data_IF_203855705444
#
_entry.id   IF_203855705444
#
_cell.length_a   1.000
_cell.length_b   1.000
_cell.length_c   1.000
_cell.angle_alpha   90.00
_cell.angle_beta   90.00
_cell.angle_gamma   90.00
#
_symmetry.space_group_name_H-M   'P 1'
#
loop_
_entity.id
_entity.type
_entity.pdbx_description
1 polymer ?
#
# COMPACT_ATOMS: atom_id res chain seq x y z
N UNK A 1 23.13 -6.65 -3.55
CA UNK A 1 22.91 -7.78 -4.54
C UNK A 1 23.83 -9.00 -4.23
N UNK A 2 24.32 -10.23 -4.49
CA UNK A 2 24.95 -10.96 -4.38
C UNK A 2 25.82 -11.00 -6.36
N UNK A 3 26.96 -10.69 -6.43
CA UNK A 3 27.25 -11.24 -7.75
C UNK A 3 27.54 -12.56 -8.32
N UNK A 4 26.60 -13.30 -8.78
CA UNK A 4 26.24 -14.56 -9.41
C UNK A 4 27.81 -15.01 -9.56
N UNK A 5 28.37 -14.53 -10.52
CA UNK A 5 29.54 -15.36 -11.24
C UNK A 5 30.99 -15.34 -10.31
N UNK A 6 31.08 -13.95 -9.43
CA UNK A 6 31.88 -14.30 -8.57
C UNK A 6 31.95 -15.39 -7.43
N UNK A 7 30.49 -15.45 -6.84
CA UNK A 7 30.09 -16.38 -6.05
C UNK A 7 30.39 -17.66 -6.96
N UNK A 8 30.09 -18.34 -8.00
CA UNK A 8 30.30 -18.89 -8.75
C UNK A 8 31.89 -19.50 -8.84
N UNK A 9 32.88 -18.74 -9.03
CA UNK A 9 34.42 -18.89 -9.06
C UNK A 9 34.87 -18.88 -7.64
N UNK A 10 33.80 -17.97 -6.57
CA UNK A 10 34.73 -18.22 -4.87
C UNK A 10 34.19 -19.77 -4.80
N UNK A 11 33.04 -20.56 -5.16
CA UNK A 11 32.67 -21.78 -5.21
C UNK A 11 33.88 -23.13 -5.48
N UNK A 12 33.68 -22.79 -7.19
CA UNK A 12 34.52 -23.44 -8.07
C UNK A 12 36.37 -23.64 -7.05
N UNK A 13 36.69 -22.48 -6.78
CA UNK A 13 37.83 -22.09 -6.02
C UNK A 13 38.07 -22.97 -4.68
N UNK A 14 37.14 -23.56 -4.04
CA UNK A 14 36.94 -24.00 -2.89
C UNK A 14 37.24 -22.94 -1.67
N UNK A 15 36.91 -21.52 -2.47
CA UNK A 15 36.73 -20.49 -1.38
C UNK A 15 35.37 -20.65 -0.12
N UNK A 16 34.75 -20.63 -1.31
CA UNK A 16 33.65 -21.26 -0.32
C UNK A 16 32.96 -22.85 -0.73
N UNK A 17 32.79 -23.26 0.07
CA UNK A 17 32.31 -24.72 0.07
C UNK A 17 30.93 -25.02 -0.60
N UNK A 18 29.98 -24.18 -0.81
CA UNK A 18 28.47 -24.18 -1.15
C UNK A 18 27.84 -23.03 -0.91
N UNK A 19 26.51 -22.73 -1.80
CA UNK A 19 25.68 -21.54 -1.26
C UNK A 19 24.28 -22.52 -1.54
N UNK A 20 22.87 -21.58 -0.83
CA UNK A 20 21.76 -21.79 -1.51
C UNK A 20 21.09 -20.67 -1.85
N UNK A 21 20.71 -20.68 -2.96
CA UNK A 21 19.99 -19.19 -3.33
C UNK A 21 18.63 -19.52 -4.42
N UNK A 22 17.72 -18.71 -3.84
CA UNK A 22 16.35 -18.78 -3.72
C UNK A 22 15.86 -17.79 -4.90
N UNK A 23 16.71 -16.40 -4.80
CA UNK A 23 16.49 -15.36 -5.75
C UNK A 23 17.45 -14.94 -6.87
N UNK A 24 17.01 -14.45 -7.82
CA UNK A 24 18.05 -13.83 -9.42
C UNK A 24 17.55 -12.53 -9.90
N UNK A 25 18.59 -12.05 -10.12
CA UNK A 25 18.58 -10.72 -10.93
C UNK A 25 17.83 -10.97 -11.91
N UNK A 26 17.75 -12.04 -12.95
CA UNK A 26 16.84 -12.38 -13.97
C UNK A 26 15.76 -13.84 -13.28
N UNK A 27 14.44 -13.78 -13.38
CA UNK A 27 14.09 -14.96 -13.20
C UNK A 27 13.04 -15.51 -14.03
N UNK A 28 13.05 -16.75 -14.80
CA UNK A 28 12.09 -16.92 -15.50
C UNK A 28 10.64 -16.49 -15.07
N UNK A 29 9.62 -16.46 -16.28
CA UNK A 29 8.69 -15.52 -16.38
C UNK A 29 7.23 -16.86 -15.73
N UNK A 30 7.58 -18.12 -16.37
CA UNK A 30 6.91 -18.80 -16.06
C UNK A 30 7.79 -20.23 -15.89
N UNK A 31 6.87 -21.55 -15.17
CA UNK A 31 7.51 -22.72 -15.17
C UNK A 31 7.97 -23.23 -16.50
N UNK A 32 7.38 -22.66 -17.57
CA UNK A 32 7.69 -23.42 -19.24
C UNK A 32 9.23 -22.76 -20.26
N UNK A 33 9.77 -21.77 -18.97
CA UNK A 33 10.94 -21.02 -19.35
C UNK A 33 12.00 -21.70 -18.52
N UNK A 34 13.13 -21.81 -19.59
CA UNK A 34 14.67 -22.04 -18.98
C UNK A 34 15.06 -21.33 -17.80
N UNK A 35 15.62 -21.92 -16.99
CA UNK A 35 16.26 -20.87 -16.06
C UNK A 35 17.83 -20.78 -16.38
N UNK A 36 18.35 -19.72 -16.48
CA UNK A 36 19.54 -19.39 -16.93
C UNK A 36 20.74 -18.78 -15.34
N UNK A 37 21.85 -19.73 -15.15
CA UNK A 37 22.55 -18.83 -13.79
C UNK A 37 24.02 -20.08 -14.22
N UNK A 38 24.97 -18.53 -13.64
CA UNK A 38 26.29 -19.60 -13.41
C UNK A 38 26.82 -20.29 -12.20
N UNK A 39 25.58 -20.94 -11.52
CA UNK A 39 25.58 -21.61 -10.15
C UNK A 39 25.27 -23.09 -10.83
N UNK A 40 24.39 -23.04 -12.06
CA UNK A 40 23.74 -24.31 -12.93
C UNK A 40 25.30 -25.69 -12.78
N UNK A 41 25.15 -26.50 -12.42
CA UNK A 41 26.40 -27.68 -12.07
C UNK A 41 26.73 -27.67 -11.36
N UNK A 42 26.76 -26.59 -10.38
CA UNK A 42 27.62 -26.94 -8.95
C UNK A 42 26.71 -28.03 -7.92
N UNK A 43 27.25 -28.78 -7.98
CA UNK A 43 26.54 -29.87 -6.99
C UNK A 43 26.68 -29.69 -5.36
N UNK A 44 27.54 -28.59 -5.13
CA UNK A 44 27.12 -27.89 -3.37
C UNK A 44 26.58 -26.56 -3.40
N UNK A 45 25.69 -26.56 -4.25
CA UNK A 45 24.65 -25.14 -4.58
C UNK A 45 23.50 -25.99 -4.05
N UNK A 46 22.62 -25.16 -3.74
CA UNK A 46 20.93 -25.74 -3.52
C UNK A 46 20.49 -24.37 -4.24
N UNK A 47 19.55 -24.64 -5.50
CA UNK A 47 18.84 -23.46 -6.37
C UNK A 47 17.42 -23.31 -6.25
N UNK A 48 16.53 -22.78 -5.44
CA UNK A 48 15.00 -22.72 -5.31
C UNK A 48 14.73 -22.08 -6.06
N UNK A 49 13.42 -22.12 -7.19
CA UNK A 49 12.98 -21.40 -7.49
C UNK A 49 11.88 -20.00 -7.07
N UNK A 50 12.65 -19.40 -6.51
CA UNK A 50 11.74 -18.50 -5.42
C UNK A 50 10.54 -18.70 -4.63
N UNK A 51 10.96 -19.99 -4.10
CA UNK A 51 10.07 -20.47 -3.02
C UNK A 51 9.61 -20.07 -1.35
N UNK A 52 11.08 -19.56 -1.03
CA UNK A 52 11.12 -19.40 0.15
C UNK A 52 9.85 -19.03 0.86
N UNK A 53 8.20 -18.47 0.33
CA UNK A 53 7.40 -17.80 0.69
C UNK A 53 6.37 -18.94 0.07
N UNK A 54 6.65 -19.61 -0.82
CA UNK A 54 5.38 -20.14 -1.21
C UNK A 54 5.16 -21.67 -0.92
N UNK A 55 4.50 -21.50 0.89
CA UNK A 55 3.97 -22.68 1.99
C UNK A 55 2.25 -22.12 1.85
N UNK A 56 1.82 -23.27 2.35
CA UNK A 56 0.37 -22.75 2.57
C UNK A 56 -0.22 -22.17 3.97
N UNK A 57 0.73 -22.41 4.59
CA UNK A 57 0.94 -21.37 5.76
C UNK A 57 0.93 -20.29 5.29
N UNK A 58 1.94 -19.20 4.58
CA UNK A 58 2.24 -18.48 4.22
C UNK A 58 0.97 -17.72 3.29
N UNK A 59 0.44 -18.67 2.61
CA UNK A 59 -0.70 -17.94 1.48
C UNK A 59 -1.79 -18.04 2.09
N UNK A 60 -2.37 -18.71 3.38
CA UNK A 60 -3.05 -18.43 4.41
C UNK A 60 -3.03 -16.97 5.31
N UNK A 61 -1.76 -16.44 5.53
CA UNK A 61 -1.19 -14.94 5.84
C UNK A 61 -1.35 -13.82 5.76
N UNK A 62 -1.17 -14.43 4.11
CA UNK A 62 -1.08 -13.37 2.90
C UNK A 62 -2.41 -12.54 3.12
N UNK A 63 -3.16 -13.67 2.74
CA UNK A 63 -4.74 -14.10 2.59
C UNK A 63 -5.27 -13.45 3.52
N UNK A 64 -5.31 -13.75 4.83
CA UNK A 64 -5.79 -12.47 6.03
C UNK A 64 -5.53 -11.08 6.00
N UNK A 65 -4.34 -11.33 5.84
CA UNK A 65 -3.75 -9.39 5.79
C UNK A 65 -4.11 -8.91 5.07
N UNK A 66 -4.02 -9.16 3.67
CA UNK A 66 -4.85 -8.47 2.52
C UNK A 66 -6.17 -7.98 3.12
N UNK A 67 -6.59 -9.11 3.32
CA UNK A 67 -8.46 -9.06 3.23
C UNK A 67 -8.76 -8.03 4.43
N UNK A 68 -7.87 -8.17 5.97
CA UNK A 68 -7.69 -7.10 6.99
C UNK A 68 -7.87 -5.47 6.56
N UNK A 69 -6.59 -5.59 5.35
CA UNK A 69 -6.07 -4.31 4.96
C UNK A 69 -7.50 -3.59 4.01
N UNK A 70 -7.96 -4.32 3.07
CA UNK A 70 -9.18 -4.17 2.44
C UNK A 70 -10.50 -3.76 3.28
N UNK A 71 -10.60 -4.72 4.42
CA UNK A 71 -11.94 -4.44 5.13
C UNK A 71 -11.80 -2.69 5.96
N UNK A 72 -10.43 -3.15 6.87
CA UNK A 72 -9.62 -1.85 7.50
C UNK A 72 -10.30 -0.17 6.49
N UNK A 73 -9.13 -0.50 5.00
CA UNK A 73 -9.70 0.78 4.03
C UNK A 73 -11.40 1.05 3.78
N UNK A 74 -12.16 -0.24 3.59
CA UNK A 74 -13.58 0.04 3.39
C UNK A 74 -14.00 0.35 4.44
N UNK A 75 -13.70 0.21 5.52
CA UNK A 75 -14.70 0.74 6.49
C UNK A 75 -14.81 1.91 7.55
N UNK A 76 -12.75 2.14 7.50
CA UNK A 76 -12.87 3.36 8.47
C UNK A 76 -11.97 4.02 7.34
N UNK A 77 -11.36 3.67 6.41
CA UNK A 77 -10.36 4.54 5.53
C UNK A 77 -9.42 4.77 5.59
N UNK A 78 -8.71 3.48 6.20
CA UNK A 78 -7.27 3.23 6.97
C UNK A 78 -6.23 2.98 5.64
N UNK A 79 -5.33 3.77 5.10
CA UNK A 79 -4.74 3.56 3.56
C UNK A 79 -3.28 2.96 4.39
N UNK A 80 -2.48 2.93 5.84
CA UNK A 80 -1.54 2.44 6.35
C UNK A 80 -1.12 1.18 5.75
N UNK A 81 0.58 0.91 5.30
CA UNK A 81 1.12 0.04 4.32
C UNK A 81 0.30 0.19 2.58
N UNK A 82 -0.20 0.54 2.43
CA UNK A 82 -0.63 1.14 1.30
C UNK A 82 0.88 1.40 -0.06
N UNK A 83 0.84 0.58 -0.33
CA UNK A 83 1.99 0.87 -1.38
C UNK A 83 2.42 1.72 -2.81
N UNK A 84 0.94 2.30 -2.67
CA UNK A 84 0.78 3.73 -3.69
C UNK A 84 -0.14 4.37 -3.48
N UNK A 85 -0.33 4.78 -2.18
CA UNK A 85 -1.19 5.65 -1.65
C UNK A 85 -0.64 6.41 -0.36
N UNK A 86 -0.82 7.32 0.16
CA UNK A 86 -0.74 8.01 1.09
C UNK A 86 -1.12 7.56 2.29
N UNK A 87 -0.23 6.96 3.53
CA UNK A 87 -0.72 6.50 4.58
C UNK A 87 -1.38 6.98 5.16
N UNK A 88 -2.79 6.82 5.87
CA UNK A 88 -3.57 7.75 6.70
C UNK A 88 -4.14 6.51 7.72
N UNK A 89 -4.16 7.06 9.03
CA UNK A 89 -5.03 6.00 10.14
C UNK A 89 -5.69 7.21 11.10
N UNK A 90 -6.82 7.31 10.69
CA UNK A 90 -7.68 8.31 12.15
C UNK A 90 -8.84 7.46 13.15
N UNK A 91 -8.24 7.31 14.56
CA UNK A 91 -9.16 6.77 15.33
C UNK A 91 -10.47 7.28 15.18
N UNK A 92 -11.64 5.61 15.17
CA UNK A 92 -12.59 6.37 15.05
C UNK A 92 -13.15 6.99 16.28
N UNK A 93 -13.88 7.85 15.56
CA UNK A 93 -14.77 8.65 16.42
C UNK A 93 -16.62 8.02 16.97
N UNK A 94 -17.12 7.50 18.22
CA UNK A 94 -18.13 6.84 17.94
C UNK A 94 -19.05 8.42 18.19
N UNK A 95 -20.36 7.84 17.28
CA UNK A 95 -21.10 8.38 17.09
C UNK A 95 -21.01 9.99 15.84
N UNK A 96 -19.72 9.75 15.29
CA UNK A 96 -19.79 10.66 14.17
C UNK A 96 -19.44 9.63 12.58
N UNK A 97 -19.88 10.60 11.68
CA UNK A 97 -19.70 10.40 10.15
C UNK A 97 -18.23 10.60 9.74
N UNK A 98 -17.91 9.58 8.84
CA UNK A 98 -16.21 9.39 8.30
C UNK A 98 -16.77 9.90 6.57
N UNK A 99 -15.69 10.89 6.47
CA UNK A 99 -15.76 11.08 5.46
C UNK A 99 -14.02 11.20 4.80
N UNK A 100 -14.06 10.58 3.36
CA UNK A 100 -12.86 10.40 2.50
C UNK A 100 -12.55 11.12 1.46
N UNK A 101 -11.31 12.17 1.17
CA UNK A 101 -11.71 12.43 -0.12
C UNK A 101 -10.05 12.49 -0.36
N UNK A 102 -10.10 12.51 -1.01
CA UNK A 102 -8.76 12.00 -2.56
C UNK A 102 -8.60 13.33 -3.23
N UNK A 103 -7.86 13.89 -3.55
CA UNK A 103 -7.82 14.49 -4.71
C UNK A 103 -5.84 14.88 -5.16
N UNK A 104 -6.19 15.83 -6.22
CA UNK A 104 -4.47 16.26 -6.58
C UNK A 104 -4.10 16.91 -5.59
N UNK A 105 -2.95 16.85 -5.62
CA UNK A 105 -1.80 17.64 -4.42
C UNK A 105 -1.19 19.42 -5.17
N UNK A 106 -2.56 19.95 -4.92
CA UNK A 106 -2.26 21.25 -5.59
C UNK A 106 -2.56 22.13 -4.77
N UNK A 107 -2.24 23.47 -4.87
CA UNK A 107 -2.28 24.55 -3.83
C UNK A 107 -3.66 24.75 -3.11
N UNK A 108 -4.20 25.07 -2.32
CA UNK A 108 -5.78 25.68 -1.54
C UNK A 108 -6.98 24.07 -1.69
N UNK A 109 -6.59 23.21 -2.12
CA UNK A 109 -7.69 22.23 -2.14
C UNK A 109 -7.77 21.84 -0.25
N UNK A 110 -6.96 21.91 0.90
CA UNK A 110 -7.79 22.30 1.90
C UNK A 110 -7.94 23.59 2.67
N UNK A 111 -7.73 24.70 1.97
CA UNK A 111 -8.53 25.91 2.79
C UNK A 111 -10.08 25.85 1.30
N UNK A 112 -10.47 25.28 0.39
CA UNK A 112 -11.96 24.76 0.03
C UNK A 112 -12.69 23.91 0.60
N UNK A 113 -11.55 22.38 0.92
CA UNK A 113 -12.41 22.18 2.26
C UNK A 113 -12.78 22.32 3.44
N UNK A 114 -12.15 22.98 3.70
CA UNK A 114 -12.32 23.66 5.17
C UNK A 114 -12.94 24.99 5.22
N UNK A 115 -13.40 25.66 3.89
CA UNK A 115 -14.51 26.20 3.89
C UNK A 115 -15.81 26.08 3.65
N UNK A 116 -15.58 24.79 2.82
CA UNK A 116 -16.91 23.92 3.08
C UNK A 116 -17.75 24.03 3.92
N UNK A 117 -16.64 23.40 5.09
CA UNK A 117 -17.19 22.83 6.64
C UNK A 117 -17.38 24.38 7.24
N UNK A 118 -16.88 25.26 7.17
CA UNK A 118 -17.22 26.56 7.50
C UNK A 118 -18.55 27.22 7.40
N UNK A 119 -18.92 27.03 6.04
CA UNK A 119 -20.34 27.72 5.73
C UNK A 119 -21.08 26.90 5.73
N UNK A 120 -21.61 25.76 6.28
CA UNK A 120 -22.41 24.63 6.62
C UNK A 120 -22.54 24.49 8.10
N UNK A 121 -21.48 25.54 8.90
CA UNK A 121 -21.26 25.08 10.08
C UNK A 121 -21.00 24.07 10.53
N UNK A 122 -20.62 22.98 9.83
CA UNK A 122 -20.15 21.59 10.48
C UNK A 122 -18.92 21.64 10.97
N UNK A 123 -18.94 21.18 12.20
CA UNK A 123 -17.76 20.99 13.20
C UNK A 123 -17.14 19.99 12.35
N UNK A 124 -15.64 20.02 12.49
CA UNK A 124 -14.55 18.83 12.65
C UNK A 124 -14.40 18.00 13.80
N UNK A 125 -14.72 16.59 13.71
CA UNK A 125 -14.55 16.46 15.05
C UNK A 125 -12.90 15.40 14.77
N UNK A 126 -12.50 15.32 14.13
CA UNK A 126 -10.78 14.58 13.86
C UNK A 126 -10.26 15.02 12.13
N UNK A 127 -9.37 14.91 11.96
CA UNK A 127 -8.98 15.21 10.97
C UNK A 127 -7.68 14.43 10.39
N UNK A 128 -7.37 13.78 9.48
CA UNK A 128 -5.80 13.64 9.13
C UNK A 128 -5.80 13.65 7.73
N UNK A 129 -4.76 14.49 7.23
CA UNK A 129 -4.47 14.60 6.00
C UNK A 129 -3.21 13.80 5.50
N UNK A 130 -2.69 13.16 4.84
CA UNK A 130 -0.93 12.44 4.13
C UNK A 130 -1.43 13.34 2.34
N UNK A 131 -0.23 13.71 2.18
CA UNK A 131 -0.08 13.55 0.52
C UNK A 131 1.36 13.08 -0.10
N UNK A 132 1.73 13.01 -1.07
CA UNK A 132 2.44 12.34 -1.96
C UNK A 132 2.67 13.28 -3.11
N UNK A 133 3.65 13.30 -4.01
CA UNK A 133 4.19 13.81 -5.52
C UNK A 133 2.59 14.05 -6.34
N UNK A 134 1.29 12.96 -6.50
CA UNK A 134 0.15 12.90 -7.01
C UNK A 134 -0.84 13.80 -6.68
N UNK A 135 -1.44 12.84 -5.56
CA UNK A 135 -2.59 12.90 -4.63
C UNK A 135 -2.73 13.05 -3.25
N UNK A 136 -3.34 14.21 -2.70
CA UNK A 136 -3.75 13.95 -1.07
C UNK A 136 -4.34 13.14 -0.69
N UNK A 137 -4.84 12.99 0.39
CA UNK A 137 -5.78 11.86 1.06
C UNK A 137 -6.29 12.42 2.09
N UNK A 138 -7.29 12.77 2.58
CA UNK A 138 -7.18 13.70 3.94
C UNK A 138 -8.54 12.20 4.31
N UNK A 139 -8.76 12.08 5.90
CA UNK A 139 -9.63 11.62 6.51
C UNK A 139 -10.45 12.29 7.51
N UNK A 140 -11.61 12.71 7.08
CA UNK A 140 -11.95 13.75 8.23
C UNK A 140 -13.52 13.16 9.00
N UNK A 141 -13.51 13.59 9.97
CA UNK A 141 -14.77 12.90 11.12
C UNK A 141 -15.96 14.25 11.46
N UNK A 142 -17.15 14.31 10.93
CA UNK A 142 -18.11 15.05 10.91
C UNK A 142 -19.25 14.42 12.15
N UNK A 143 -20.05 15.82 12.42
CA UNK A 143 -21.42 14.98 13.04
C UNK A 143 -22.42 14.64 12.15
N UNK A 144 -23.27 13.42 12.42
CA UNK A 144 -23.70 12.18 11.09
C UNK A 144 -24.95 13.16 10.61
N UNK A 145 -25.41 13.79 11.24
CA UNK A 145 -26.10 14.74 10.10
C UNK A 145 -25.98 15.80 9.04
N UNK A 146 -24.37 15.84 8.84
CA UNK A 146 -24.04 16.90 7.94
C UNK A 146 -23.13 16.15 6.99
N UNK A 147 -23.28 14.78 6.72
CA UNK A 147 -22.39 13.26 5.82
C UNK A 147 -22.64 14.09 4.60
N UNK A 148 -23.64 13.66 3.98
CA UNK A 148 -24.05 13.63 2.70
C UNK A 148 -24.44 15.29 1.92
N UNK A 149 -24.60 15.86 3.00
CA UNK A 149 -24.38 17.77 2.36
C UNK A 149 -22.94 17.92 2.18
N UNK A 150 -22.16 17.22 3.24
CA UNK A 150 -20.73 17.22 3.09
C UNK A 150 -20.36 16.97 2.01
N UNK A 151 -20.30 15.60 1.74
CA UNK A 151 -19.65 14.80 0.61
C UNK A 151 -20.37 15.18 -0.94
N UNK A 152 -21.76 15.63 -0.48
CA UNK A 152 -22.25 16.41 -2.27
C UNK A 152 -21.12 17.61 -2.55
N UNK A 153 -20.87 18.77 -2.08
CA UNK A 153 -20.31 19.39 -1.40
C UNK A 153 -18.75 19.34 -2.54
N UNK A 154 -18.07 18.48 -1.39
CA UNK A 154 -16.49 18.00 -1.29
C UNK A 154 -16.18 17.90 -2.35
N UNK A 155 -17.29 16.43 -3.60
CA UNK A 155 -17.02 16.24 -4.89
C UNK A 155 -16.49 16.95 -5.79
N UNK A 156 -17.70 18.68 -5.48
CA UNK A 156 -17.12 19.46 -6.54
C UNK A 156 -15.97 20.89 -6.69
N UNK A 157 -15.52 20.16 -5.51
CA UNK A 157 -14.15 21.09 -5.74
C UNK A 157 -13.04 20.67 -6.51
N UNK A 158 -12.33 21.31 -6.82
CA UNK A 158 -11.13 21.44 -8.03
C UNK A 158 -10.43 20.76 -7.42
N UNK A 159 -9.61 19.70 -7.97
CA UNK A 159 -8.96 18.93 -7.70
C UNK A 159 -9.12 17.73 -6.92
N UNK A 160 -10.72 17.79 -6.69
CA UNK A 160 -11.13 16.73 -6.18
C UNK A 160 -11.21 15.09 -7.20
N UNK A 161 -10.70 13.75 -6.71
CA UNK A 161 -10.66 12.67 -7.78
C UNK A 161 -11.73 11.76 -6.90
N UNK A 162 -11.99 11.51 -5.49
CA UNK A 162 -12.76 11.11 -5.29
C UNK A 162 -13.27 11.44 -3.62
N UNK A 163 -14.77 11.18 -3.35
CA UNK A 163 -15.46 11.47 -2.07
C UNK A 163 -16.03 10.45 -1.77
N UNK A 164 -16.02 9.96 -0.70
CA UNK A 164 -16.99 8.70 -0.04
C UNK A 164 -17.44 8.81 1.67
N UNK A 165 -18.61 8.99 1.44
CA UNK A 165 -19.12 8.89 3.45
C UNK A 165 -18.89 7.14 3.81
N UNK A 166 -18.04 6.80 5.05
CA UNK A 166 -18.12 5.77 5.56
C UNK A 166 -19.61 5.25 6.01
N UNK A 167 -20.12 5.66 7.02
CA UNK A 167 -21.02 5.84 8.32
C UNK A 167 -21.53 6.58 9.16
#
# INVERSE_FOLDING_TARGET
MVELDALADAIKDKHLIGAAIDVFPVEPRSNDEEFESPLRGLDNVILTPHIGGSTAEAQANIGLEVAEKLVKYSDNGTSVSSVNFPEVALPAHPGKHRLLHIHENIPGVMSEINKVFAENGINISGQFLQTNEKVGYVVIDVDAEYSDLAQEKLQHINGTIRCRVLF
#
